data_IF_152335917912
#
_entry.id   IF_152335917912
#
_cell.length_a   1.000
_cell.length_b   1.000
_cell.length_c   1.000
_cell.angle_alpha   90.00
_cell.angle_beta   90.00
_cell.angle_gamma   90.00
#
_symmetry.space_group_name_H-M   'P 1'
#
loop_
_entity.id
_entity.type
_entity.pdbx_description
1 polymer ?
#
# COMPACT_ATOMS: atom_id res chain seq x y z
N UNK A 1 9.08 2.16 12.96
CA UNK A 1 9.14 0.40 12.55
C UNK A 1 9.66 0.48 11.11
N UNK A 2 10.78 -0.26 11.53
CA UNK A 2 11.10 -0.55 10.23
C UNK A 2 11.61 -2.57 10.19
N UNK A 3 11.51 -2.48 8.61
CA UNK A 3 11.97 -4.44 9.07
C UNK A 3 12.35 -4.44 7.42
N UNK A 4 12.88 -5.87 8.21
CA UNK A 4 13.97 -6.36 6.72
C UNK A 4 13.97 -7.54 6.97
N UNK A 5 13.40 -8.58 5.47
CA UNK A 5 13.16 -10.04 5.34
C UNK A 5 14.02 -10.15 3.96
N UNK A 6 14.53 -11.15 4.30
CA UNK A 6 15.52 -12.06 3.16
C UNK A 6 14.12 -13.64 3.05
N UNK A 7 13.80 -13.83 1.48
CA UNK A 7 13.14 -14.86 1.42
C UNK A 7 14.20 -15.80 0.11
N UNK A 8 13.95 -17.06 0.39
CA UNK A 8 14.30 -18.07 -0.45
C UNK A 8 13.29 -18.83 -1.37
N UNK A 9 12.74 -18.01 -2.47
CA UNK A 9 12.04 -18.07 -3.32
C UNK A 9 11.77 -18.89 -4.61
N UNK A 10 10.68 -20.26 -4.22
CA UNK A 10 10.95 -20.69 -5.95
C UNK A 10 9.27 -20.13 -6.73
N UNK A 11 9.60 -19.56 -7.84
CA UNK A 11 8.37 -18.65 -8.98
C UNK A 11 8.39 -20.01 -10.43
N UNK A 12 7.14 -20.93 -10.76
CA UNK A 12 7.67 -21.63 -11.74
C UNK A 12 8.27 -22.60 -11.44
N UNK A 13 8.86 -23.06 -10.42
CA UNK A 13 9.98 -23.98 -10.38
C UNK A 13 11.62 -23.54 -10.54
N UNK A 14 11.63 -21.91 -10.93
CA UNK A 14 12.93 -21.40 -10.59
C UNK A 14 12.87 -20.68 -9.07
N UNK A 15 14.31 -21.00 -8.91
CA UNK A 15 15.05 -20.55 -7.37
C UNK A 15 15.44 -19.49 -7.44
N UNK A 16 15.09 -18.41 -6.60
CA UNK A 16 15.36 -16.55 -6.56
C UNK A 16 15.57 -16.22 -5.26
N UNK A 17 16.07 -15.81 -5.11
CA UNK A 17 15.91 -15.00 -3.61
C UNK A 17 15.21 -13.08 -3.64
N UNK A 18 14.11 -12.72 -2.16
CA UNK A 18 13.91 -11.80 -2.57
C UNK A 18 14.42 -11.11 -1.21
N UNK A 19 15.01 -10.04 -1.38
CA UNK A 19 15.28 -9.20 -0.17
C UNK A 19 13.40 -7.62 0.05
N UNK A 20 12.63 -7.49 1.18
CA UNK A 20 11.84 -6.77 1.27
C UNK A 20 12.55 -5.96 2.34
N UNK A 21 12.82 -4.37 2.22
CA UNK A 21 13.22 -3.69 3.36
C UNK A 21 11.99 -2.55 3.68
N UNK A 22 11.43 -2.28 4.87
CA UNK A 22 10.32 -1.46 4.86
C UNK A 22 11.29 -0.65 5.73
N UNK A 23 10.86 1.26 5.56
CA UNK A 23 11.14 1.84 6.69
C UNK A 23 9.72 2.70 6.71
N UNK A 24 8.49 2.58 7.57
CA UNK A 24 7.30 3.10 7.47
C UNK A 24 7.79 4.69 8.15
N UNK A 25 6.55 5.74 7.27
CA UNK A 25 5.53 4.74 6.75
C UNK A 25 5.37 4.90 5.20
N UNK A 26 6.85 5.43 4.88
CA UNK A 26 6.87 6.22 3.29
C UNK A 26 7.68 5.01 2.42
N UNK A 27 8.85 4.50 3.06
CA UNK A 27 9.93 3.69 2.45
C UNK A 27 10.11 2.13 2.30
N UNK A 28 9.85 1.85 0.83
CA UNK A 28 10.52 0.37 0.93
C UNK A 28 11.48 0.12 -0.31
N UNK A 29 12.09 -1.19 -0.30
CA UNK A 29 12.37 -1.70 -1.37
C UNK A 29 12.05 -3.44 -1.74
N UNK A 30 11.89 -3.39 -2.70
CA UNK A 30 11.35 -5.01 -2.86
C UNK A 30 12.38 -5.64 -3.71
N UNK A 31 13.26 -6.72 -3.77
CA UNK A 31 14.19 -6.30 -4.59
C UNK A 31 14.71 -8.30 -4.89
N UNK A 32 14.96 -8.68 -6.52
CA UNK A 32 15.15 -10.23 -6.34
C UNK A 32 16.62 -10.59 -7.40
N UNK A 33 16.84 -11.15 -6.53
CA UNK A 33 18.68 -12.07 -7.04
C UNK A 33 18.16 -13.15 -7.15
N UNK A 34 19.01 -13.36 -8.10
CA UNK A 34 19.34 -14.51 -9.20
C UNK A 34 21.06 -15.38 -8.96
N UNK A 35 21.05 -14.77 -7.24
CA UNK A 35 22.27 -15.83 -7.04
C UNK A 35 22.01 -17.31 -6.22
N UNK A 36 23.28 -18.15 -6.51
CA UNK A 36 22.90 -19.30 -5.90
C UNK A 36 22.62 -18.95 -4.50
N UNK A 37 23.61 -18.10 -3.71
CA UNK A 37 23.51 -18.17 -2.26
C UNK A 37 22.69 -16.77 -1.55
N UNK A 38 22.31 -16.71 -0.57
CA UNK A 38 21.52 -16.05 0.20
C UNK A 38 22.41 -14.39 -0.09
N UNK A 39 21.44 -13.57 -0.34
CA UNK A 39 21.65 -12.30 -1.12
C UNK A 39 22.87 -11.27 0.13
N UNK A 40 23.49 -10.29 -0.43
CA UNK A 40 24.66 -10.02 0.72
C UNK A 40 24.81 -8.78 0.26
N UNK A 41 25.30 -7.94 1.19
CA UNK A 41 25.36 -6.37 1.03
C UNK A 41 26.65 -6.50 -0.30
N UNK A 42 25.75 -5.53 -1.38
CA UNK A 42 26.84 -5.13 -2.24
C UNK A 42 26.70 -5.71 -3.55
N UNK A 43 26.01 -7.43 -3.43
CA UNK A 43 24.96 -8.16 -4.26
C UNK A 43 24.33 -7.13 -5.15
N UNK A 44 24.38 -7.33 -6.56
CA UNK A 44 23.28 -6.71 -7.40
C UNK A 44 22.07 -7.17 -7.99
N UNK A 45 20.60 -6.51 -7.34
CA UNK A 45 19.85 -7.02 -7.93
C UNK A 45 19.42 -6.92 -9.08
N UNK A 46 18.68 -8.22 -9.55
CA UNK A 46 17.86 -8.51 -11.00
C UNK A 46 17.03 -7.95 -11.52
N UNK A 47 16.25 -7.50 -10.35
CA UNK A 47 14.91 -6.78 -10.62
C UNK A 47 14.31 -6.23 -9.03
N UNK A 48 13.08 -5.47 -9.19
CA UNK A 48 12.77 -5.16 -8.19
C UNK A 48 12.15 -3.57 -8.30
N UNK A 49 11.33 -3.14 -6.81
CA UNK A 49 11.19 -1.76 -6.95
C UNK A 49 11.45 -1.17 -5.68
N UNK A 50 11.29 0.26 -6.03
CA UNK A 50 11.88 1.00 -4.57
C UNK A 50 10.91 2.42 -4.61
N UNK A 51 10.19 2.44 -3.50
CA UNK A 51 9.11 3.46 -2.94
C UNK A 51 9.54 4.80 -2.02
N UNK A 52 9.37 5.25 -2.46
CA UNK A 52 9.29 6.60 -1.63
C UNK A 52 8.45 7.41 -0.96
N UNK A 53 8.15 8.27 -0.41
CA UNK A 53 7.06 9.26 -0.04
C UNK A 53 6.41 9.40 -1.38
N UNK A 54 7.15 10.05 -2.35
CA UNK A 54 6.82 10.36 -3.49
C UNK A 54 7.47 10.11 -4.87
N UNK A 55 8.03 8.67 -4.76
CA UNK A 55 8.08 8.43 -6.16
C UNK A 55 8.06 6.47 -5.70
N UNK A 56 8.04 6.45 -7.35
CA UNK A 56 8.31 4.95 -7.60
C UNK A 56 9.08 4.71 -8.03
N UNK A 57 10.32 3.58 -7.97
CA UNK A 57 11.44 3.61 -8.94
C UNK A 57 11.05 1.75 -9.27
N UNK A 58 11.50 1.36 -10.76
CA UNK A 58 11.45 0.20 -10.86
C UNK A 58 13.27 0.39 -11.07
N UNK A 59 13.81 -1.32 -10.48
CA UNK A 59 14.77 -2.17 -10.45
C UNK A 59 15.33 -2.53 -11.48
N UNK A 60 16.08 -2.84 -12.43
CA UNK A 60 16.66 -3.85 -13.26
C UNK A 60 17.95 -4.06 -13.15
N UNK A 61 19.00 -5.39 -13.99
CA UNK A 61 20.15 -5.51 -13.57
C UNK A 61 20.94 -4.52 -14.60
N UNK A 62 20.49 -3.50 -15.23
CA UNK A 62 21.24 -2.53 -15.52
C UNK A 62 21.48 -1.15 -14.84
N UNK A 63 20.06 -0.55 -14.33
CA UNK A 63 19.90 0.87 -13.56
C UNK A 63 18.66 0.70 -13.26
N UNK A 64 18.61 2.11 -12.16
CA UNK A 64 17.21 2.37 -11.53
C UNK A 64 16.70 3.72 -12.07
N UNK A 65 15.02 3.57 -12.55
CA UNK A 65 14.45 3.82 -13.24
C UNK A 65 13.06 4.55 -12.27
N UNK A 66 13.46 6.25 -12.68
CA UNK A 66 11.50 6.36 -11.90
C UNK A 66 10.64 5.85 -13.08
N UNK A 67 9.80 5.60 -11.83
CA UNK A 67 8.30 5.04 -13.03
C UNK A 67 7.24 5.73 -12.93
N UNK A 68 7.20 6.54 -11.81
CA UNK A 68 5.79 7.50 -11.69
C UNK A 68 6.20 8.28 -10.31
N UNK A 69 5.43 9.68 -10.29
CA UNK A 69 5.33 9.94 -9.05
C UNK A 69 4.38 9.26 -8.36
N UNK A 70 4.08 9.33 -7.12
CA UNK A 70 3.36 8.38 -6.14
C UNK A 70 2.84 9.51 -4.93
N UNK A 71 1.40 9.31 -4.58
CA UNK A 71 0.80 9.47 -3.91
C UNK A 71 1.43 9.33 -2.21
N UNK A 72 1.85 9.97 -1.00
CA UNK A 72 2.33 9.41 -0.01
C UNK A 72 1.18 8.54 0.68
N UNK A 73 1.80 7.49 1.12
CA UNK A 73 1.06 6.32 1.97
C UNK A 73 2.13 5.23 2.25
N UNK A 74 1.52 4.13 2.24
CA UNK A 74 2.03 2.87 3.16
C UNK A 74 3.05 2.41 1.70
N UNK A 75 4.21 1.98 1.90
CA UNK A 75 5.21 1.60 1.12
C UNK A 75 4.87 0.53 0.11
N UNK A 76 4.86 0.11 -1.38
CA UNK A 76 5.29 -0.93 -2.34
C UNK A 76 5.75 -1.86 -1.30
N UNK A 77 5.36 -2.88 -1.16
CA UNK A 77 5.51 -4.26 -0.11
C UNK A 77 5.25 -4.08 1.30
N UNK A 78 4.99 -3.44 1.83
CA UNK A 78 5.05 -3.24 2.98
C UNK A 78 2.93 -3.80 3.49
N UNK A 79 3.05 -5.17 3.51
CA UNK A 79 1.64 -5.54 3.63
C UNK A 79 1.35 -5.02 4.82
N UNK A 80 -0.22 -4.70 5.17
CA UNK A 80 -0.43 -4.58 6.60
C UNK A 80 -1.61 -5.49 6.61
N UNK A 81 -2.12 -6.41 6.35
CA UNK A 81 -2.70 -7.74 5.96
C UNK A 81 -3.11 -7.99 7.29
N UNK A 82 -2.29 -8.72 8.33
CA UNK A 82 -1.71 -9.11 9.34
C UNK A 82 -1.96 -8.43 10.29
N UNK A 83 -2.42 -7.33 10.76
CA UNK A 83 -2.59 -6.29 11.99
C UNK A 83 -4.27 -6.04 12.01
N UNK A 84 -4.57 -6.94 10.79
CA UNK A 84 -6.28 -6.64 10.98
C UNK A 84 -7.11 -8.09 10.80
N UNK A 85 -6.34 -9.24 10.80
CA UNK A 85 -6.86 -10.74 10.45
C UNK A 85 -8.29 -10.76 10.59
N UNK A 86 -8.80 -10.40 11.90
CA UNK A 86 -9.60 -10.36 12.90
C UNK A 86 -10.84 -10.17 11.94
N UNK A 87 -10.68 -8.63 11.25
CA UNK A 87 -11.71 -7.98 10.72
C UNK A 87 -11.78 -8.81 9.35
N UNK A 88 -10.52 -8.50 8.65
CA UNK A 88 -10.97 -9.76 7.36
C UNK A 88 -11.34 -10.59 7.57
N UNK A 89 -11.06 -11.31 8.40
CA UNK A 89 -12.05 -13.03 8.76
C UNK A 89 -13.21 -12.69 8.91
N UNK A 90 -13.91 -11.61 9.52
CA UNK A 90 -15.32 -11.43 10.13
C UNK A 90 -15.76 -11.09 8.80
N UNK A 91 -15.19 -9.91 7.66
CA UNK A 91 -15.53 -9.88 6.48
C UNK A 91 -15.57 -11.16 5.17
N UNK A 92 -14.95 -12.32 6.07
CA UNK A 92 -14.88 -13.31 4.95
C UNK A 92 -14.13 -12.95 3.97
N UNK A 93 -12.89 -12.06 3.92
CA UNK A 93 -12.14 -11.85 3.47
C UNK A 93 -10.79 -12.49 3.41
N UNK A 94 -10.84 -13.27 4.65
CA UNK A 94 -9.35 -14.75 4.60
C UNK A 94 -10.01 -15.70 5.07
N UNK A 95 -9.74 -16.88 5.37
CA UNK A 95 -9.89 -17.92 6.30
C UNK A 95 -8.60 -17.84 7.09
N UNK A 96 -8.85 -18.15 8.61
CA UNK A 96 -8.06 -18.86 9.39
C UNK A 96 -7.82 -20.38 8.95
N UNK A 97 -6.59 -20.88 8.75
CA UNK A 97 -6.63 -22.11 8.49
C UNK A 97 -6.05 -23.32 9.75
N UNK A 98 -5.88 -22.53 10.91
CA UNK A 98 -5.61 -22.69 11.91
C UNK A 98 -4.37 -23.73 12.41
N UNK A 99 -3.77 -23.50 11.31
CA UNK A 99 -2.19 -24.02 11.28
C UNK A 99 -1.05 -22.95 11.57
N UNK A 100 0.07 -23.24 12.90
CA UNK A 100 1.06 -22.32 13.20
C UNK A 100 2.03 -23.05 12.63
N UNK A 101 2.93 -21.94 12.71
CA UNK A 101 4.79 -22.64 12.08
C UNK A 101 5.63 -21.86 12.87
N UNK A 102 6.67 -22.22 12.68
CA UNK A 102 8.02 -21.11 13.26
C UNK A 102 8.93 -21.00 11.67
N UNK A 103 8.66 -19.58 11.30
CA UNK A 103 9.85 -19.61 10.08
C UNK A 103 10.92 -18.41 10.56
N UNK A 104 12.20 -18.10 10.24
CA UNK A 104 12.91 -17.79 10.61
C UNK A 104 13.29 -17.07 11.96
N UNK A 105 12.85 -18.39 12.61
CA UNK A 105 13.11 -18.31 14.50
C UNK A 105 11.79 -17.65 14.90
N UNK A 106 10.75 -16.92 14.34
CA UNK A 106 9.39 -16.21 14.98
C UNK A 106 7.98 -17.23 14.66
N UNK A 107 7.42 -17.13 15.61
CA UNK A 107 5.70 -18.18 14.97
C UNK A 107 5.05 -17.27 14.43
N UNK A 108 4.15 -18.10 13.56
CA UNK A 108 2.96 -17.49 12.62
C UNK A 108 1.90 -18.38 12.48
N UNK A 109 1.07 -17.48 11.95
CA UNK A 109 -0.28 -18.45 11.69
C UNK A 109 -0.76 -18.17 10.51
N UNK A 110 -1.37 -19.44 9.78
CA UNK A 110 -1.77 -19.54 8.31
C UNK A 110 -2.57 -18.90 7.89
N UNK A 111 -2.81 -18.14 7.09
CA UNK A 111 -4.28 -17.26 6.50
C UNK A 111 -4.70 -17.64 5.43
N UNK A 112 -5.53 -18.12 4.24
CA UNK A 112 -6.25 -18.35 3.17
C UNK A 112 -6.88 -16.73 2.69
N UNK A 113 -6.27 -16.58 1.54
CA UNK A 113 -6.26 -15.40 0.35
C UNK A 113 -6.75 -15.90 -0.44
N UNK A 114 -7.64 -15.18 -1.67
CA UNK A 114 -8.04 -15.58 -3.02
C UNK A 114 -7.11 -15.52 -3.79
N UNK A 115 -5.75 -14.78 -3.51
CA UNK A 115 -5.03 -14.21 -4.31
C UNK A 115 -3.98 -13.29 -3.79
N UNK A 116 -2.46 -13.37 -4.05
CA UNK A 116 -1.47 -12.51 -3.57
C UNK A 116 -2.20 -11.04 -3.42
N UNK A 117 -2.28 -10.62 -1.53
CA UNK A 117 -2.93 -9.73 -1.38
C UNK A 117 -2.25 -8.03 -2.43
N UNK A 118 -2.56 -7.50 -3.15
CA UNK A 118 -2.51 -6.44 -3.83
C UNK A 118 -3.44 -5.51 -4.32
N UNK A 119 -3.61 -4.37 -3.40
CA UNK A 119 -4.73 -3.63 -3.29
C UNK A 119 -6.36 -3.81 -2.67
N UNK A 120 -6.76 -3.78 -3.00
CA UNK A 120 -8.74 -4.32 -2.42
C UNK A 120 -8.14 -6.07 -2.82
N UNK A 121 -8.59 -6.28 -1.20
CA UNK A 121 -9.09 -7.47 -0.92
C UNK A 121 -9.82 -7.97 -1.59
N UNK A 122 -9.83 -9.32 -2.39
CA UNK A 122 -10.98 -9.75 -2.83
C UNK A 122 -11.64 -10.96 -1.52
N UNK A 123 -12.79 -11.45 -1.63
CA UNK A 123 -13.19 -12.53 -0.94
C UNK A 123 -12.72 -14.11 -1.16
N UNK A 124 -12.55 -14.08 0.33
CA UNK A 124 -11.79 -15.66 0.15
C UNK A 124 -12.49 -16.80 -0.26
N UNK A 125 -11.84 -17.64 -1.48
CA UNK A 125 -11.94 -18.46 -1.82
C UNK A 125 -12.09 -19.95 -0.92
N UNK A 126 -13.16 -20.96 -0.49
CA UNK A 126 -12.86 -22.19 -0.55
C UNK A 126 -12.06 -23.31 -1.08
N UNK A 127 -12.65 -23.10 -2.42
CA UNK A 127 -12.05 -23.84 -3.58
C UNK A 127 -11.26 -23.11 -4.58
N UNK A 128 -10.37 -23.29 -5.46
CA UNK A 128 -9.67 -22.91 -6.52
C UNK A 128 -8.39 -22.17 -5.88
N UNK A 129 -8.16 -21.28 -7.11
CA UNK A 129 -6.72 -20.08 -6.72
C UNK A 129 -6.93 -19.70 -5.54
N UNK A 130 -5.68 -19.75 -4.48
CA UNK A 130 -5.80 -18.89 -3.52
C UNK A 130 -4.18 -18.58 -3.00
N UNK A 131 -4.32 -18.01 -1.89
CA UNK A 131 -2.65 -17.48 -1.46
C UNK A 131 -2.64 -17.66 -0.07
N UNK A 132 -2.05 -18.67 0.81
CA UNK A 132 -1.76 -18.87 2.25
C UNK A 132 -0.70 -18.16 2.47
N UNK A 133 -0.94 -17.81 3.42
CA UNK A 133 0.49 -16.61 4.21
C UNK A 133 0.41 -17.21 5.72
N UNK A 134 1.30 -17.16 5.98
CA UNK A 134 1.64 -17.73 7.54
C UNK A 134 2.23 -16.00 8.12
N UNK A 135 1.63 -15.17 8.88
CA UNK A 135 1.71 -13.83 9.44
C UNK A 135 2.43 -14.06 10.60
N UNK A 136 2.84 -13.44 11.49
CA UNK A 136 3.67 -13.00 12.44
C UNK A 136 2.54 -12.29 13.66
N UNK A 137 3.01 -12.15 14.83
CA UNK A 137 2.32 -11.24 15.53
C UNK A 137 2.55 -9.48 15.13
N UNK A 138 3.55 -9.40 14.12
CA UNK A 138 3.92 -7.98 14.14
C UNK A 138 3.16 -7.86 12.74
N UNK A 139 2.43 -8.56 11.84
CA UNK A 139 1.90 -8.66 10.80
C UNK A 139 2.65 -8.54 9.64
N UNK A 140 4.17 -9.47 9.73
CA UNK A 140 5.10 -9.49 8.92
C UNK A 140 4.59 -10.82 8.25
N UNK A 141 4.57 -11.07 7.06
CA UNK A 141 4.51 -12.60 6.16
C UNK A 141 5.82 -13.46 6.29
N UNK A 142 5.96 -14.43 6.93
CA UNK A 142 6.94 -15.36 6.96
C UNK A 142 6.83 -16.46 5.82
N UNK A 143 5.95 -16.65 5.10
CA UNK A 143 5.75 -17.39 4.39
C UNK A 143 4.89 -17.58 3.30
N UNK A 144 4.63 -17.66 2.28
CA UNK A 144 3.35 -17.29 1.26
C UNK A 144 3.84 -19.13 0.26
N UNK A 145 2.21 -19.11 0.03
CA UNK A 145 2.63 -20.17 -1.13
C UNK A 145 1.08 -19.41 -1.62
N UNK A 146 1.38 -19.41 -3.29
CA UNK A 146 0.19 -19.06 -4.31
C UNK A 146 0.22 -20.51 -5.10
N UNK A 147 -1.18 -21.02 -4.68
CA UNK A 147 -1.72 -21.67 -5.69
C UNK A 147 -2.76 -21.02 -7.10
N UNK A 148 -2.60 -21.57 -8.21
CA UNK A 148 -3.05 -21.14 -9.12
C UNK A 148 -3.24 -22.35 -10.21
N UNK A 149 -4.72 -22.23 -10.84
CA UNK A 149 -5.12 -23.63 -11.05
C UNK A 149 -4.49 -25.02 -10.92
N UNK A 150 -4.65 -24.69 -9.18
CA UNK A 150 -3.91 -26.14 -7.93
C UNK A 150 -3.01 -26.60 -8.53
N UNK A 151 -1.64 -25.36 -9.05
CA UNK A 151 -0.50 -25.66 -8.76
C UNK A 151 -0.04 -24.60 -7.99
N UNK A 152 1.47 -24.69 -7.60
CA UNK A 152 2.07 -24.05 -6.79
C UNK A 152 2.22 -22.93 -7.51
N UNK A 153 2.73 -21.80 -8.12
CA UNK A 153 3.22 -21.17 -8.98
C UNK A 153 4.46 -19.74 -8.32
N UNK A 154 3.69 -20.09 -6.78
CA UNK A 154 5.33 -18.69 -5.62
C UNK A 154 4.83 -19.72 -4.63
N UNK A 155 5.86 -19.57 -3.74
CA UNK A 155 6.47 -20.02 -2.94
C UNK A 155 7.78 -19.14 -1.85
N UNK A 156 7.45 -18.48 -1.15
CA UNK A 156 8.20 -17.79 -0.58
C UNK A 156 8.54 -18.25 0.92
N UNK A 157 9.49 -18.34 1.88
CA UNK A 157 10.17 -18.51 2.89
C UNK A 157 11.28 -17.67 3.45
N UNK A 158 10.92 -16.91 4.32
CA UNK A 158 11.87 -16.02 5.11
C UNK A 158 13.34 -17.04 5.82
N UNK A 159 14.17 -16.81 5.46
CA UNK A 159 15.33 -17.54 5.74
C UNK A 159 15.90 -16.40 6.90
N UNK A 160 15.27 -14.66 7.19
CA UNK A 160 15.89 -13.82 7.95
C UNK A 160 14.66 -12.93 8.28
N UNK A 161 14.23 -12.72 9.09
CA UNK A 161 13.17 -11.60 8.90
C UNK A 161 13.44 -10.56 10.61
N UNK A 162 14.21 -9.52 10.48
CA UNK A 162 14.69 -8.74 11.46
C UNK A 162 13.15 -7.47 11.59
N UNK A 163 13.34 -6.98 12.93
CA UNK A 163 11.87 -5.48 12.82
C UNK A 163 12.72 -5.23 14.12
N UNK A 164 12.23 -3.32 13.74
CA UNK A 164 12.80 -2.69 14.99
C UNK A 164 11.80 -1.09 14.86
N UNK A 165 11.48 -1.34 15.81
CA UNK A 165 10.86 0.34 16.47
C UNK A 165 11.64 1.41 15.76
N UNK A 166 12.74 1.76 15.12
CA UNK A 166 13.30 2.60 14.92
C UNK A 166 14.09 2.51 13.80
N UNK A 167 15.47 1.83 13.56
CA UNK A 167 16.05 1.66 12.35
C UNK A 167 16.54 0.09 12.32
N UNK A 168 16.36 -0.36 11.52
CA UNK A 168 17.22 -1.76 11.48
C UNK A 168 17.93 -1.76 10.87
N UNK A 169 19.35 -1.42 11.81
CA UNK A 169 20.57 -1.63 10.75
C UNK A 169 20.85 -2.87 9.58
N UNK A 170 20.67 -2.43 8.26
CA UNK A 170 20.95 -3.15 7.49
C UNK A 170 21.60 -4.79 7.23
N UNK A 171 22.68 -4.66 8.13
CA UNK A 171 23.28 -5.46 8.84
C UNK A 171 24.34 -6.28 7.64
N UNK A 172 23.86 -7.50 7.27
CA UNK A 172 24.71 -8.25 6.53
C UNK A 172 23.54 -8.22 4.98
N UNK A 173 22.36 -7.87 5.06
CA UNK A 173 21.27 -8.02 4.38
C UNK A 173 21.34 -6.98 2.99
N UNK A 174 21.31 -7.50 1.97
CA UNK A 174 21.28 -6.61 0.99
C UNK A 174 20.77 -5.04 0.84
N UNK A 175 21.30 -3.85 0.19
CA UNK A 175 20.95 -2.64 0.43
C UNK A 175 20.20 -2.09 -1.08
N UNK A 176 19.28 -1.20 -0.73
CA UNK A 176 18.68 -0.91 -1.88
C UNK A 176 19.75 -0.25 -2.74
N UNK A 177 19.79 -0.21 -4.40
CA UNK A 177 20.46 0.69 -4.95
C UNK A 177 20.10 2.09 -4.89
N UNK A 178 21.33 3.20 -4.98
CA UNK A 178 20.72 4.48 -4.61
C UNK A 178 19.63 4.86 -5.54
N UNK A 179 18.90 5.88 -5.38
CA UNK A 179 17.77 6.36 -6.45
C UNK A 179 18.36 7.90 -6.67
N UNK A 180 19.18 8.31 -6.63
CA UNK A 180 20.08 9.62 -7.09
C UNK A 180 20.69 9.07 -8.46
N UNK A 181 19.90 10.38 -9.52
CA UNK A 181 20.38 10.00 -10.84
C UNK A 181 19.65 8.60 -11.58
N UNK A 182 18.36 8.42 -11.02
CA UNK A 182 17.57 7.15 -11.07
C UNK A 182 17.38 8.04 -12.95
N UNK A 183 17.26 7.11 -13.73
CA UNK A 183 16.91 7.84 -15.35
C UNK A 183 15.01 8.06 -14.97
N UNK A 184 15.12 9.14 -15.85
CA UNK A 184 13.84 10.26 -15.68
C UNK A 184 12.60 9.19 -16.26
N UNK A 185 11.27 9.45 -15.64
CA UNK A 185 9.93 8.96 -16.12
C UNK A 185 9.69 9.09 -17.70
N UNK A 186 8.35 7.84 -18.11
CA UNK A 186 8.38 8.20 -19.16
C UNK A 186 7.07 9.59 -18.97
N UNK A 187 6.46 9.88 -20.33
CA UNK A 187 5.42 10.97 -20.49
C UNK A 187 4.22 10.57 -19.94
N UNK A 188 4.34 9.42 -19.29
CA UNK A 188 2.56 9.12 -18.83
C UNK A 188 2.89 8.83 -17.03
N UNK A 189 3.97 9.25 -16.41
CA UNK A 189 4.02 9.51 -15.25
C UNK A 189 3.40 10.31 -14.63
N UNK A 190 2.47 10.21 -13.29
CA UNK A 190 1.73 10.66 -12.48
C UNK A 190 3.14 11.70 -12.05
N UNK A 191 2.56 13.15 -11.93
CA UNK A 191 2.77 14.00 -11.18
C UNK A 191 2.57 14.14 -9.84
N UNK A 192 3.96 14.63 -9.10
CA UNK A 192 3.67 15.10 -7.04
C UNK A 192 4.18 16.23 -7.18
N UNK A 193 3.08 17.24 -6.72
CA UNK A 193 3.53 18.75 -6.33
C UNK A 193 3.31 19.13 -5.03
N UNK A 194 3.87 19.33 -3.87
CA UNK A 194 3.75 20.15 -2.78
C UNK A 194 3.29 21.08 -2.78
N UNK A 195 1.98 21.51 -2.22
CA UNK A 195 1.19 22.80 -2.02
C UNK A 195 0.58 22.86 -0.65
N UNK A 196 0.96 23.88 -0.49
CA UNK A 196 0.44 24.11 1.21
C UNK A 196 -0.79 24.93 0.94
N UNK A 197 -1.05 25.66 -0.25
CA UNK A 197 -2.30 26.29 -0.41
C UNK A 197 -3.25 25.46 -1.50
N UNK A 198 -3.34 24.06 -1.90
CA UNK A 198 -4.19 23.56 -2.79
C UNK A 198 -5.57 23.79 -2.20
N UNK A 199 -6.33 24.10 -3.37
CA UNK A 199 -7.67 24.10 -3.40
C UNK A 199 -8.14 22.95 -3.70
N UNK A 200 -9.44 22.62 -2.78
CA UNK A 200 -10.19 21.03 -2.87
C UNK A 200 -12.03 21.36 -2.91
N UNK A 201 -12.66 20.73 -2.49
CA UNK A 201 -14.35 20.55 -2.02
C UNK A 201 -14.41 20.38 -0.80
N UNK A 202 -13.14 19.63 -0.35
CA UNK A 202 -13.08 19.50 1.09
C UNK A 202 -12.78 20.90 1.72
N UNK A 203 -12.77 21.01 2.99
CA UNK A 203 -12.35 21.71 4.05
C UNK A 203 -10.65 21.30 3.93
N UNK A 204 -9.90 21.82 4.30
CA UNK A 204 -8.66 20.99 4.81
C UNK A 204 -8.78 20.49 6.30
N UNK A 205 -8.06 18.75 6.11
CA UNK A 205 -8.58 18.14 7.19
C UNK A 205 -7.50 18.76 8.50
N UNK A 206 -8.36 18.42 9.59
CA UNK A 206 -7.35 18.71 10.47
C UNK A 206 -7.01 17.51 11.10
N UNK A 207 -5.59 17.09 12.11
CA UNK A 207 -4.35 15.85 11.84
C UNK A 207 -6.17 15.23 12.72
N UNK A 208 -5.67 13.62 12.93
CA UNK A 208 -6.20 12.98 13.65
C UNK A 208 -5.37 13.01 15.01
N UNK A 209 -6.48 12.69 15.97
CA UNK A 209 -5.83 12.75 17.23
C UNK A 209 -4.63 11.79 17.67
N UNK A 210 -3.47 12.11 17.93
CA UNK A 210 -2.26 11.63 18.26
C UNK A 210 -0.98 11.88 16.96
N UNK A 211 -1.62 12.53 15.68
CA UNK A 211 -0.84 12.22 14.38
C UNK A 211 -0.95 13.53 14.33
N UNK A 212 0.34 13.93 13.52
CA UNK A 212 0.95 15.25 12.85
C UNK A 212 1.01 15.15 11.40
N UNK A 213 0.64 16.36 10.76
CA UNK A 213 1.27 16.62 9.43
C UNK A 213 2.79 15.78 9.10
N UNK A 214 1.94 15.53 8.03
CA UNK A 214 3.82 15.21 7.18
C UNK A 214 4.30 15.61 5.83
N UNK A 215 3.88 17.12 6.21
CA UNK A 215 4.25 17.76 5.08
C UNK A 215 3.28 18.57 4.74
N UNK A 216 3.65 19.67 3.74
CA UNK A 216 2.21 20.26 2.86
C UNK A 216 1.17 19.49 2.29
N UNK A 217 -0.08 20.03 1.85
CA UNK A 217 -0.39 18.71 1.18
C UNK A 217 -0.18 18.96 -0.21
N UNK A 218 -0.33 17.44 -1.64
CA UNK A 218 0.52 17.08 -2.37
C UNK A 218 -1.21 17.13 -3.48
N UNK A 219 -0.66 18.02 -4.93
CA UNK A 219 -1.43 18.04 -5.72
C UNK A 219 -0.90 16.64 -6.48
N UNK A 220 -1.75 15.65 -7.05
CA UNK A 220 -1.26 14.47 -7.43
C UNK A 220 -2.14 14.69 -9.17
N UNK A 221 -1.28 14.56 -10.20
CA UNK A 221 -1.94 14.47 -11.12
C UNK A 221 -1.39 13.27 -12.02
N UNK A 222 -2.21 12.22 -12.80
CA UNK A 222 -2.21 11.10 -13.31
C UNK A 222 -2.93 11.53 -14.99
N UNK A 223 -1.72 12.02 -16.35
CA UNK A 223 -1.88 11.76 -17.21
C UNK A 223 -3.15 11.04 -18.39
N UNK A 224 -4.04 11.48 -18.77
CA UNK A 224 -5.15 10.70 -19.69
C UNK A 224 -4.12 10.11 -20.56
N UNK A 225 -4.42 8.63 -20.56
CA UNK A 225 -3.93 7.57 -21.43
C UNK A 225 -4.44 8.11 -22.87
N UNK A 226 -5.17 8.71 -23.20
CA UNK A 226 -5.34 8.71 -24.77
C UNK A 226 -5.47 10.50 -25.06
N UNK A 227 -5.03 11.29 -24.29
CA UNK A 227 -4.95 13.00 -24.53
C UNK A 227 -3.86 13.30 -23.62
N UNK A 228 -2.85 13.46 -23.38
CA UNK A 228 -1.64 13.35 -22.77
C UNK A 228 -1.63 14.97 -22.42
N UNK A 229 -2.06 16.16 -22.82
CA UNK A 229 -2.28 17.41 -22.40
C UNK A 229 -3.15 17.63 -20.88
N UNK A 230 -4.08 16.30 -21.18
CA UNK A 230 -5.26 16.83 -20.00
C UNK A 230 -5.18 15.58 -18.77
N UNK A 231 -5.29 15.58 -17.69
CA UNK A 231 -5.36 14.92 -16.81
C UNK A 231 -6.42 13.78 -16.18
N UNK A 232 -6.23 12.18 -16.42
CA UNK A 232 -6.91 11.35 -16.18
C UNK A 232 -7.60 11.37 -15.16
N UNK A 233 -6.95 11.80 -13.87
CA UNK A 233 -7.13 12.36 -12.42
C UNK A 233 -6.55 13.03 -11.72
N UNK A 234 -6.85 13.84 -11.21
CA UNK A 234 -6.56 14.66 -10.61
C UNK A 234 -6.87 14.67 -8.57
N UNK A 235 -5.79 15.10 -7.98
CA UNK A 235 -6.25 14.70 -6.02
C UNK A 235 -5.25 15.52 -5.35
N UNK A 236 -6.07 16.00 -4.52
CA UNK A 236 -5.58 16.29 -3.00
C UNK A 236 -5.00 15.44 -2.12
N UNK A 237 -3.61 14.99 -1.44
CA UNK A 237 -3.86 14.33 -0.26
C UNK A 237 -2.91 15.30 0.68
N UNK A 238 -3.25 14.70 1.92
CA UNK A 238 -3.34 15.54 3.17
C UNK A 238 -2.66 14.21 3.88
N UNK A 239 -1.17 13.93 4.66
CA UNK A 239 -1.13 13.10 5.18
C UNK A 239 -0.73 13.66 6.32
N UNK A 240 -0.77 12.35 7.34
CA UNK A 240 -0.28 12.52 8.95
C UNK A 240 -0.13 10.96 9.20
N UNK A 241 1.10 11.49 10.34
CA UNK A 241 1.31 9.89 10.72
C UNK A 241 1.66 10.36 12.35
N UNK A 242 1.73 9.23 12.97
CA UNK A 242 2.46 8.86 13.77
C UNK A 242 3.31 7.47 14.52
N UNK A 243 4.49 8.06 14.31
CA UNK A 243 5.37 7.05 13.89
C UNK A 243 5.14 6.38 13.02
N UNK A 244 5.15 4.54 12.85
CA UNK A 244 5.10 3.89 11.80
C UNK A 244 3.47 4.13 11.12
N UNK A 245 2.67 4.59 11.86
CA UNK A 245 1.12 4.12 11.25
C UNK A 245 0.83 6.02 10.84
N UNK A 246 0.45 6.00 9.46
CA UNK A 246 0.10 6.60 8.48
C UNK A 246 -1.56 6.69 8.22
N UNK A 247 -2.20 8.04 8.52
CA UNK A 247 -3.73 8.48 7.85
C UNK A 247 -3.39 9.29 6.60
N UNK A 248 -4.05 8.84 5.19
CA UNK A 248 -3.93 10.01 4.55
C UNK A 248 -5.70 10.26 4.11
N UNK A 249 -5.83 11.59 3.90
CA UNK A 249 -7.22 11.78 2.96
C UNK A 249 -6.74 12.65 1.84
N UNK A 250 -7.80 11.91 1.15
CA UNK A 250 -7.47 11.71 -0.57
C UNK A 250 -8.88 13.19 -0.97
N UNK A 251 -8.46 13.95 -1.56
CA UNK A 251 -9.93 14.52 -2.35
C UNK A 251 -9.65 14.63 -3.41
N UNK A 252 -10.10 13.74 -5.06
CA UNK A 252 -10.07 13.72 -6.15
C UNK A 252 -11.05 13.83 -7.23
N UNK A 253 -10.99 14.12 -8.28
CA UNK A 253 -11.85 14.26 -9.63
C UNK A 253 -10.98 13.49 -10.90
N UNK A 254 -11.77 12.49 -11.36
CA UNK A 254 -11.66 11.77 -12.53
C UNK A 254 -12.27 12.01 -13.69
N UNK A 255 -12.02 12.08 -14.71
CA UNK A 255 -12.51 12.45 -15.81
C UNK A 255 -13.41 11.21 -16.85
N UNK A 256 -14.67 12.19 -17.30
CA UNK A 256 -15.90 10.73 -17.34
C UNK A 256 -16.39 10.31 -16.29
N UNK A 257 -16.64 10.94 -15.05
CA UNK A 257 -17.57 10.30 -14.09
C UNK A 257 -16.87 9.25 -13.10
N UNK A 258 -15.25 8.41 -13.32
CA UNK A 258 -14.77 7.64 -12.71
C UNK A 258 -14.42 7.97 -11.24
N UNK A 259 -14.47 6.36 -10.69
CA UNK A 259 -13.60 6.52 -9.14
C UNK A 259 -12.72 6.17 -9.61
N UNK A 260 -12.09 6.12 -8.44
CA UNK A 260 -10.30 5.37 -8.16
C UNK A 260 -10.58 4.08 -7.31
N UNK A 261 -12.06 3.21 -7.40
CA UNK A 261 -12.19 1.85 -7.32
C UNK A 261 -13.11 1.58 -8.00
N UNK A 262 -13.47 0.14 -7.84
CA UNK A 262 -15.01 -0.62 -8.73
C UNK A 262 -15.48 -0.98 -7.96
N UNK A 263 -16.84 -1.32 -8.15
CA UNK A 263 -17.98 -1.88 -7.73
C UNK A 263 -17.62 -3.47 -7.32
N UNK A 264 -17.53 -3.96 -6.35
CA UNK A 264 -17.43 -5.49 -5.78
C UNK A 264 -15.77 -5.43 -6.16
N UNK A 265 -14.61 -4.56 -6.20
CA UNK A 265 -13.65 -4.81 -5.99
C UNK A 265 -12.96 -5.93 -4.25
N UNK A 266 -13.91 -5.54 -4.05
CA UNK A 266 -13.69 -6.18 -2.59
C UNK A 266 -15.32 -6.02 -1.22
N UNK A 267 -15.24 -6.77 -0.32
CA UNK A 267 -15.99 -6.73 0.93
C UNK A 267 -16.28 -4.78 1.43
N UNK A 268 -17.54 -4.63 1.03
CA UNK A 268 -17.59 -3.22 1.45
C UNK A 268 -18.87 -3.49 2.39
N UNK A 269 -18.67 -2.43 3.45
CA UNK A 269 -19.86 -1.87 4.60
C UNK A 269 -20.27 -0.38 4.35
N UNK A 270 -20.85 -0.01 4.15
CA UNK A 270 -22.30 0.79 4.65
C UNK A 270 -21.56 1.64 5.78
N UNK A 271 -21.36 3.28 5.84
CA UNK A 271 -21.17 4.03 6.87
C UNK A 271 -21.72 5.22 6.58
N UNK A 272 -21.96 6.24 7.51
CA UNK A 272 -22.44 7.34 7.04
C UNK A 272 -21.67 8.64 7.90
N UNK A 273 -20.54 9.69 7.17
CA UNK A 273 -19.71 10.08 7.58
C UNK A 273 -20.59 11.56 7.59
N UNK A 274 -20.37 12.04 9.14
CA UNK A 274 -21.25 13.08 9.82
C UNK A 274 -21.32 14.38 8.16
N UNK A 275 -20.03 14.99 8.19
CA UNK A 275 -19.92 15.79 7.11
C UNK A 275 -19.98 15.48 5.87
N UNK A 276 -19.70 14.42 5.57
CA UNK A 276 -19.49 13.90 3.72
C UNK A 276 -20.95 13.09 3.43
N UNK A 277 -21.94 12.69 4.06
CA UNK A 277 -22.92 12.04 3.86
C UNK A 277 -22.71 9.98 3.86
N UNK A 278 -23.24 9.52 3.17
CA UNK A 278 -23.18 8.17 2.64
C UNK A 278 -21.64 7.85 2.49
N UNK A 279 -21.09 6.97 2.73
CA UNK A 279 -19.79 6.24 2.58
C UNK A 279 -19.86 4.65 2.41
N UNK A 280 -18.39 3.89 2.37
CA UNK A 280 -18.28 2.68 2.56
C UNK A 280 -16.91 3.00 2.93
N UNK A 281 -16.87 1.33 3.40
CA UNK A 281 -15.81 0.99 4.52
C UNK A 281 -14.91 -0.33 3.47
N UNK A 282 -13.99 0.06 3.34
CA UNK A 282 -12.95 -1.15 2.50
C UNK A 282 -11.39 -1.61 2.95
N UNK A 283 -11.36 -3.09 2.38
CA UNK A 283 -10.51 -3.46 3.44
C UNK A 283 -9.00 -3.78 1.78
N UNK A 284 -8.04 -3.50 2.01
CA UNK A 284 -6.63 -3.66 1.32
C UNK A 284 -5.79 -3.87 1.99
N UNK A 285 -4.75 -4.61 1.14
CA UNK A 285 -3.23 -5.16 1.21
C UNK A 285 -2.52 -4.28 1.96
N UNK A 286 -2.84 -2.90 2.05
CA UNK A 286 -1.89 -2.08 2.27
C UNK A 286 -2.89 -1.57 3.61
N UNK A 287 -4.07 -1.32 4.00
CA UNK A 287 -4.46 -1.16 5.43
C UNK A 287 -6.25 -0.54 4.55
N UNK A 288 -7.31 -0.42 5.88
CA UNK A 288 -8.67 0.33 5.65
C UNK A 288 -8.19 1.38 5.05
N UNK A 289 -9.45 1.52 4.13
CA UNK A 289 -10.20 2.64 3.59
C UNK A 289 -11.69 3.02 3.47
N UNK A 290 -12.04 4.34 3.90
CA UNK A 290 -13.27 4.41 3.84
C UNK A 290 -13.37 5.55 2.19
N UNK A 291 -14.43 5.16 1.28
CA UNK A 291 -14.56 5.70 0.38
C UNK A 291 -15.70 6.64 0.28
N UNK A 292 -16.22 7.97 0.10
CA UNK A 292 -17.31 8.13 -0.68
C UNK A 292 -17.19 8.94 -2.08
N UNK A 293 -18.18 8.35 -2.56
CA UNK A 293 -18.78 9.43 -3.85
C UNK A 293 -19.34 10.17 -3.59
N UNK A 294 -18.86 11.29 -3.99
CA UNK A 294 -19.46 12.74 -3.80
C UNK A 294 -20.27 12.87 -5.66
N UNK A 295 -20.66 12.20 -6.72
CA UNK A 295 -21.45 12.01 -7.33
C UNK A 295 -20.05 13.07 -8.83
N UNK A 296 -20.80 12.89 -9.80
CA UNK A 296 -19.92 13.41 -11.39
C UNK A 296 -18.30 13.52 -11.30
N UNK A 297 -17.82 11.77 -10.69
CA UNK A 297 -16.55 11.45 -10.72
C UNK A 297 -15.97 12.31 -9.61
N UNK A 298 -16.44 12.85 -8.86
CA UNK A 298 -16.03 13.49 -7.45
C UNK A 298 -15.75 12.73 -6.15
N UNK A 299 -14.65 12.48 -5.45
CA UNK A 299 -14.70 11.57 -4.70
C UNK A 299 -13.41 11.93 -3.73
N UNK A 300 -14.33 11.41 -2.18
CA UNK A 300 -13.26 11.44 -0.91
C UNK A 300 -12.71 10.04 -0.55
N UNK A 301 -11.53 10.10 -0.11
CA UNK A 301 -10.93 8.64 -0.08
C UNK A 301 -10.17 9.16 1.59
N UNK A 302 -10.19 7.91 2.71
CA UNK A 302 -9.45 8.29 3.41
C UNK A 302 -9.00 6.64 3.79
N UNK A 303 -7.42 7.18 4.05
CA UNK A 303 -6.84 5.42 3.89
C UNK A 303 -5.96 5.43 5.42
N UNK A 304 -5.23 4.10 5.41
CA UNK A 304 -4.43 4.15 6.69
C UNK A 304 -4.12 2.99 7.12
N UNK A 305 -3.14 2.78 7.96
CA UNK A 305 -2.58 1.82 8.91
C UNK A 305 -2.64 1.95 10.09
N UNK A 306 -4.33 1.82 9.85
CA UNK A 306 -4.75 2.46 11.72
C UNK A 306 -6.22 1.17 11.75
N UNK A 307 -6.66 0.26 12.44
CA UNK A 307 -7.93 0.00 12.71
C UNK A 307 -8.94 0.62 12.35
N UNK A 308 -10.05 -0.16 11.96
CA UNK A 308 -10.93 0.39 10.58
C UNK A 308 -11.80 1.48 11.90
N UNK A 309 -12.32 1.37 12.90
CA UNK A 309 -12.83 1.99 13.65
C UNK A 309 -12.36 3.82 13.96
N UNK A 310 -10.96 3.65 14.03
CA UNK A 310 -9.86 4.99 14.23
C UNK A 310 -10.19 5.67 13.02
N UNK A 311 -10.35 4.81 11.89
CA UNK A 311 -10.17 5.24 10.38
C UNK A 311 -11.66 6.26 10.86
N UNK A 312 -12.80 5.50 10.68
CA UNK A 312 -14.39 5.94 10.58
C UNK A 312 -14.31 6.86 11.64
N UNK A 313 -14.06 6.92 13.31
CA UNK A 313 -14.21 8.33 13.78
C UNK A 313 -13.23 9.44 13.03
N UNK A 314 -12.33 9.11 12.62
CA UNK A 314 -11.19 10.09 11.90
C UNK A 314 -12.07 10.98 10.84
N UNK A 315 -12.53 10.13 10.19
CA UNK A 315 -13.70 10.21 8.69
C UNK A 315 -15.02 11.04 9.10
N UNK A 316 -15.52 11.26 10.13
CA UNK A 316 -16.53 12.07 11.06
C UNK A 316 -16.31 13.37 11.03
N UNK A 317 -14.70 13.69 11.29
CA UNK A 317 -14.37 15.30 11.30
C UNK A 317 -14.42 15.69 9.52
N UNK A 318 -14.64 15.10 9.01
CA UNK A 318 -13.90 15.64 7.18
C UNK A 318 -15.54 16.36 7.04
N UNK A 319 -14.99 17.90 6.71
CA UNK A 319 -16.48 18.48 5.98
C UNK A 319 -16.16 19.24 4.68
N UNK A 320 -17.39 19.27 4.15
CA UNK A 320 -17.39 19.94 2.48
C UNK A 320 -16.57 21.70 2.87
N UNK A 321 -15.64 22.04 1.76
CA UNK A 321 -15.11 23.35 1.90
C UNK A 321 -16.67 24.44 1.95
N UNK A 322 -16.19 25.25 2.95
CA UNK A 322 -17.36 26.49 3.11
C UNK A 322 -17.45 26.91 1.08
N UNK A 323 -18.40 27.27 0.86
CA UNK A 323 -18.44 27.67 -0.22
C UNK A 323 -18.65 29.55 -0.09
N UNK A 324 -17.59 30.17 -0.55
CA UNK A 324 -18.08 31.26 -0.69
C UNK A 324 -18.57 31.83 -0.92
N UNK A 325 -19.67 33.00 -1.08
CA UNK A 325 -20.77 33.61 -1.22
C UNK A 325 -20.40 33.33 -3.02
N UNK A 326 -21.54 32.47 -3.52
CA UNK A 326 -21.69 33.16 -4.88
C UNK A 326 -22.11 34.76 -5.26
N UNK A 327 -20.79 35.69 -5.87
CA UNK A 327 -21.43 36.69 -6.09
C UNK A 327 -22.99 36.95 -7.16
N UNK A 328 -23.65 37.13 -6.50
CA UNK A 328 -25.09 37.36 -7.94
C UNK A 328 -24.71 38.68 -8.63
#
# INVERSE_FOLDING_TARGET
>A
MSFVIVYQVSRNGVHQWEAVSVQRPFSASDLVYTTLAEPRKGDRAMSGSISTTTDLYAVDSQAVRLVTGRQPGPPSGDEYVGAEVTELTRRGLVVDLGASATVAGRACETYRFSAPPSGPIAPATRDGDHDDLCLDADGLVLSEVWTYHGKVVLQRTAVNATSSMTTVAQGAAPAAPPTEGAFPPGSYAATITPDAQVRSFIATPPPPAGFQPAGPAVDFRLPDRNARAHAGAVSVVWTFTDGPRVITVEAGSESRGGLPWRDGDTVTEKVTLTGLGPASTAARSDGFEIRVDLGGGHWVRVRGTVGLDQLVTYGHRLTPASMGPTGG
#
